data_IF_366849389524
#
_entry.id   IF_366849389524
#
_cell.length_a   1.000
_cell.length_b   1.000
_cell.length_c   1.000
_cell.angle_alpha   90.00
_cell.angle_beta   90.00
_cell.angle_gamma   90.00
#
_symmetry.space_group_name_H-M   'P 1'
#
loop_
_entity.id
_entity.type
_entity.pdbx_description
1 polymer ?
#
# COMPACT_ATOMS: atom_id res chain seq x y z
N UNK A 1 22.52 -20.93 -0.17
CA UNK A 1 23.02 -19.50 0.27
C UNK A 1 22.37 -18.24 0.37
N UNK A 2 21.33 -17.80 1.14
CA UNK A 2 21.04 -16.58 1.36
C UNK A 2 21.91 -15.42 1.57
N UNK A 3 22.31 -15.09 0.92
CA UNK A 3 23.20 -13.68 0.67
C UNK A 3 22.23 -12.82 1.54
N UNK A 4 22.63 -12.52 3.07
CA UNK A 4 22.22 -11.41 3.87
C UNK A 4 22.04 -9.87 3.59
N UNK A 5 21.24 -9.26 1.84
CA UNK A 5 21.58 -8.01 1.28
C UNK A 5 21.10 -7.40 2.85
N UNK A 6 21.68 -5.95 2.04
CA UNK A 6 21.11 -5.02 3.38
C UNK A 6 19.70 -5.30 3.00
N UNK A 7 19.26 -4.73 4.62
CA UNK A 7 17.47 -4.92 4.31
C UNK A 7 17.39 -3.47 3.00
N UNK A 8 16.32 -3.64 2.63
CA UNK A 8 16.23 -2.35 1.22
C UNK A 8 15.60 -1.18 2.22
N UNK A 9 16.37 -0.59 2.29
CA UNK A 9 15.59 0.96 2.71
C UNK A 9 15.74 1.89 1.75
N UNK A 10 14.68 2.67 2.22
CA UNK A 10 13.87 3.34 0.92
C UNK A 10 14.29 5.33 2.07
N UNK A 11 14.74 5.69 1.08
CA UNK A 11 15.23 7.15 0.99
C UNK A 11 14.15 8.11 0.30
N UNK A 12 12.96 8.34 1.04
CA UNK A 12 11.90 9.27 0.96
C UNK A 12 11.50 9.61 2.57
N UNK A 13 11.20 10.69 2.54
CA UNK A 13 11.12 11.62 3.89
C UNK A 13 9.44 11.05 4.07
N UNK A 14 8.85 10.58 5.19
CA UNK A 14 7.36 10.60 5.59
C UNK A 14 7.34 10.63 6.76
N UNK A 15 5.85 11.30 6.69
CA UNK A 15 5.16 11.88 7.67
C UNK A 15 4.07 10.19 8.49
N UNK A 16 4.33 9.54 9.32
CA UNK A 16 3.21 8.28 9.67
C UNK A 16 2.50 9.36 10.80
N UNK A 17 0.96 9.08 10.63
CA UNK A 17 0.15 8.95 12.00
C UNK A 17 -0.52 7.89 12.49
N UNK A 18 -0.12 7.44 13.59
CA UNK A 18 -0.03 6.10 14.29
C UNK A 18 -1.53 5.81 14.67
N UNK A 19 -2.21 4.76 15.02
CA UNK A 19 -3.39 4.74 15.67
C UNK A 19 -3.30 4.38 17.10
N UNK A 20 -3.75 4.02 18.27
CA UNK A 20 -3.88 3.94 20.03
C UNK A 20 -3.23 3.58 20.03
N UNK A 21 -3.35 1.87 19.24
CA UNK A 21 -2.51 0.54 19.64
C UNK A 21 -1.03 1.08 19.05
N UNK A 22 -0.79 2.31 17.91
CA UNK A 22 0.63 1.99 17.44
C UNK A 22 1.23 3.16 18.60
N UNK A 23 0.15 4.03 18.87
CA UNK A 23 0.79 5.45 19.70
C UNK A 23 1.63 3.96 21.36
N UNK A 24 0.43 3.95 21.73
CA UNK A 24 0.88 2.60 23.10
C UNK A 24 2.29 1.59 22.90
N UNK A 25 2.29 1.16 21.42
CA UNK A 25 3.55 0.29 21.01
C UNK A 25 4.77 0.95 21.36
N UNK A 26 4.44 2.23 20.62
CA UNK A 26 5.86 3.46 20.64
C UNK A 26 5.83 3.49 21.96
N UNK A 27 5.34 3.83 22.74
CA UNK A 27 5.69 4.75 23.95
C UNK A 27 5.82 3.73 24.89
N UNK A 28 5.65 2.29 24.87
CA UNK A 28 5.90 1.18 25.42
C UNK A 28 7.78 1.15 25.34
N UNK A 29 8.31 1.56 24.49
CA UNK A 29 9.49 0.61 23.71
C UNK A 29 10.43 1.79 24.14
N UNK A 30 9.77 3.48 25.09
CA UNK A 30 10.65 4.58 25.31
C UNK A 30 12.03 4.93 23.81
N UNK A 31 10.77 4.54 22.96
CA UNK A 31 11.76 4.99 21.10
C UNK A 31 10.79 6.41 20.93
N UNK A 32 10.16 6.85 21.92
CA UNK A 32 9.22 8.03 21.06
C UNK A 32 10.43 8.97 21.11
N UNK A 33 10.85 9.38 22.06
CA UNK A 33 12.01 10.82 21.99
C UNK A 33 12.97 10.47 20.75
N UNK A 34 13.22 9.51 20.20
CA UNK A 34 14.13 10.01 18.92
C UNK A 34 13.79 10.51 17.63
N UNK A 35 12.16 9.61 17.54
CA UNK A 35 11.54 9.77 16.49
C UNK A 35 10.21 10.83 16.28
N UNK A 36 9.98 11.50 17.55
CA UNK A 36 8.91 12.60 17.70
C UNK A 36 10.06 14.06 17.70
N UNK A 37 11.25 14.14 17.08
CA UNK A 37 11.65 15.35 17.53
C UNK A 37 11.75 16.39 16.41
N UNK A 38 10.75 17.54 16.46
CA UNK A 38 10.56 17.97 16.00
C UNK A 38 9.65 19.24 15.91
N UNK A 39 9.83 20.73 16.14
CA UNK A 39 8.61 21.63 16.77
C UNK A 39 7.23 21.48 15.68
N UNK A 40 6.08 21.37 16.54
CA UNK A 40 5.13 21.70 15.52
C UNK A 40 4.40 19.93 15.10
N UNK A 41 4.77 18.83 15.66
CA UNK A 41 4.65 17.79 15.28
C UNK A 41 3.60 17.50 16.79
N UNK A 42 2.08 16.23 16.47
CA UNK A 42 1.35 15.97 17.39
C UNK A 42 1.72 15.10 17.87
N UNK A 43 1.20 14.25 19.29
CA UNK A 43 1.72 13.31 19.72
C UNK A 43 1.93 12.00 19.17
N UNK A 44 0.38 12.02 18.06
CA UNK A 44 0.20 10.64 16.79
C UNK A 44 1.31 10.72 15.69
N UNK A 45 2.02 11.64 15.65
CA UNK A 45 2.96 11.94 14.66
C UNK A 45 4.79 11.37 14.60
N UNK A 46 5.04 10.49 13.55
CA UNK A 46 5.97 9.88 13.43
C UNK A 46 6.92 10.35 12.00
N UNK A 47 7.73 11.60 12.07
CA UNK A 47 8.94 11.52 11.12
C UNK A 47 9.93 10.81 10.81
N UNK A 48 10.42 10.47 9.10
CA UNK A 48 10.66 9.30 8.97
C UNK A 48 11.77 10.09 7.93
N UNK A 49 13.01 10.02 8.11
CA UNK A 49 13.79 10.61 6.92
C UNK A 49 14.64 9.21 5.67
N UNK A 50 14.53 8.36 6.75
CA UNK A 50 14.27 6.72 5.56
C UNK A 50 13.78 5.76 6.40
N UNK A 51 13.37 4.84 5.84
CA UNK A 51 13.15 3.98 6.96
C UNK A 51 13.06 2.59 5.90
N UNK A 52 12.94 1.04 6.67
CA UNK A 52 13.09 -0.07 5.82
C UNK A 52 11.74 -0.55 5.65
N UNK A 53 11.58 -1.12 4.21
CA UNK A 53 10.55 -1.40 3.85
C UNK A 53 9.63 -2.45 4.56
N UNK A 54 10.58 -3.35 5.04
CA UNK A 54 9.86 -4.65 5.72
C UNK A 54 9.19 -4.23 6.96
N UNK A 55 10.10 -2.93 7.44
CA UNK A 55 9.12 -2.55 8.85
C UNK A 55 8.30 -1.77 8.82
N UNK A 56 8.32 -1.40 7.82
CA UNK A 56 6.80 -0.13 7.27
C UNK A 56 5.79 -1.27 7.22
N UNK A 57 5.38 -2.26 6.51
CA UNK A 57 5.05 -3.23 5.76
C UNK A 57 4.86 -3.71 7.34
N UNK A 58 5.24 -4.07 7.84
CA UNK A 58 4.80 -4.81 9.45
C UNK A 58 3.91 -3.79 10.25
N UNK A 59 4.22 -2.41 10.44
CA UNK A 59 3.67 -1.55 11.13
C UNK A 59 2.23 -1.45 10.23
N UNK A 60 2.05 -1.52 9.29
CA UNK A 60 0.70 -1.54 8.27
C UNK A 60 0.36 -2.49 8.19
N UNK A 61 0.55 -3.90 8.41
CA UNK A 61 0.06 -4.94 8.77
C UNK A 61 -0.68 -4.94 10.02
N UNK A 62 0.18 -4.65 11.36
CA UNK A 62 -0.27 -4.70 12.75
C UNK A 62 -0.88 -4.06 12.73
N UNK A 63 -1.40 -2.88 11.87
CA UNK A 63 -2.61 -2.06 11.86
C UNK A 63 -2.23 -0.70 13.27
N UNK A 64 -0.89 -0.27 12.85
CA UNK A 64 -0.11 0.79 14.13
C UNK A 64 -0.29 1.86 13.17
N UNK A 65 -0.64 2.08 11.70
CA UNK A 65 -0.43 3.54 11.40
C UNK A 65 -2.02 3.60 11.01
N UNK A 66 -2.05 4.47 10.84
CA UNK A 66 -3.86 5.41 10.22
C UNK A 66 -3.99 6.06 8.80
N UNK A 67 -2.22 7.06 8.90
CA UNK A 67 -2.06 7.57 7.87
C UNK A 67 -0.79 7.80 7.40
N UNK A 68 0.02 7.96 6.34
CA UNK A 68 1.37 8.13 5.39
C UNK A 68 1.19 9.19 4.84
N UNK A 69 1.72 10.62 4.93
CA UNK A 69 2.32 11.17 4.04
C UNK A 69 3.46 11.58 3.79
N UNK A 70 3.53 12.16 2.26
CA UNK A 70 4.33 12.92 1.57
C UNK A 70 4.34 14.71 1.06
N UNK A 71 4.94 15.29 1.76
CA UNK A 71 4.62 17.07 0.98
C UNK A 71 6.52 17.32 0.31
N UNK A 72 6.34 17.29 -1.20
CA UNK A 72 7.56 17.81 -1.66
C UNK A 72 6.83 18.91 -2.97
N UNK A 73 7.72 19.02 -3.48
CA UNK A 73 7.75 20.14 -4.69
C UNK A 73 7.96 19.28 -5.67
N UNK A 74 9.07 18.06 -5.55
CA UNK A 74 9.60 17.59 -6.21
C UNK A 74 9.44 15.76 -6.04
N UNK A 75 8.92 15.56 -7.32
CA UNK A 75 8.25 14.09 -6.85
C UNK A 75 9.07 13.03 -8.02
N UNK A 76 9.27 13.70 -9.07
CA UNK A 76 10.05 12.75 -9.77
C UNK A 76 11.27 12.23 -9.64
N UNK A 77 12.23 13.37 -8.89
CA UNK A 77 13.48 13.03 -8.39
C UNK A 77 13.55 11.69 -6.93
N UNK A 78 12.05 11.26 -6.71
CA UNK A 78 12.11 10.05 -5.87
C UNK A 78 11.12 9.17 -6.76
N UNK A 79 10.53 9.04 -8.14
CA UNK A 79 10.44 8.26 -8.60
C UNK A 79 9.83 6.93 -8.16
N UNK A 80 11.54 6.29 -8.30
CA UNK A 80 11.25 4.97 -7.80
C UNK A 80 10.99 4.64 -6.35
N UNK A 81 11.32 5.71 -5.57
CA UNK A 81 10.64 5.34 -3.89
C UNK A 81 9.41 5.58 -3.67
N UNK A 82 8.73 6.51 -4.54
CA UNK A 82 7.55 6.95 -4.77
C UNK A 82 6.64 5.70 -5.62
N UNK A 83 6.75 4.78 -5.79
CA UNK A 83 6.48 3.58 -6.61
C UNK A 83 6.64 2.69 -6.06
N UNK A 84 7.88 2.15 -5.35
CA UNK A 84 7.92 1.29 -4.20
C UNK A 84 7.08 1.45 -3.10
N UNK A 85 6.86 2.88 -2.31
CA UNK A 85 5.80 3.51 -1.02
C UNK A 85 4.60 3.04 -1.54
N UNK A 86 3.99 3.42 -2.45
CA UNK A 86 2.70 2.86 -3.23
C UNK A 86 2.33 1.59 -3.08
N UNK A 87 3.45 0.83 -3.66
CA UNK A 87 3.19 -0.45 -4.18
C UNK A 87 3.36 -1.65 -2.37
N UNK A 88 4.20 -0.79 -1.65
CA UNK A 88 4.32 -1.59 -0.60
C UNK A 88 2.95 -1.25 0.42
N UNK A 89 2.42 -0.08 0.57
CA UNK A 89 1.27 0.34 1.31
C UNK A 89 0.24 -0.45 1.01
N UNK A 90 0.05 -0.87 -0.50
CA UNK A 90 -1.33 -1.83 -0.99
C UNK A 90 -0.75 -3.07 -0.49
N UNK A 91 0.60 -3.51 -0.97
CA UNK A 91 0.72 -4.82 -0.05
C UNK A 91 0.03 -4.92 1.47
N UNK A 92 1.09 -4.15 2.25
CA UNK A 92 0.41 -4.16 3.45
C UNK A 92 -0.80 -4.71 3.86
N UNK A 93 -1.83 -3.80 3.07
CA UNK A 93 -3.36 -3.78 3.19
C UNK A 93 -3.81 -5.49 2.75
N UNK A 94 -3.85 -5.40 1.77
CA UNK A 94 -3.48 -6.62 0.92
C UNK A 94 -3.25 -7.88 1.85
N UNK A 95 -1.86 -7.92 2.53
CA UNK A 95 -1.68 -8.89 3.41
C UNK A 95 -2.24 -9.06 4.09
N UNK A 96 -2.89 -8.32 4.94
CA UNK A 96 -3.71 -7.88 6.30
C UNK A 96 -5.01 -8.60 5.85
N UNK A 97 -5.31 -8.20 4.98
CA UNK A 97 -7.03 -9.01 4.48
C UNK A 97 -6.90 -10.35 4.38
N UNK A 98 -5.47 -10.85 3.58
CA UNK A 98 -5.05 -11.93 3.33
C UNK A 98 -5.12 -13.09 4.70
N UNK A 99 -4.68 -12.07 5.57
CA UNK A 99 -4.17 -13.02 6.62
C UNK A 99 -5.52 -13.35 7.52
N UNK A 100 -6.25 -12.65 7.56
CA UNK A 100 -7.95 -12.84 8.08
C UNK A 100 -8.95 -13.55 7.17
N UNK A 101 -8.80 -13.66 5.72
CA UNK A 101 -8.92 -14.55 4.67
C UNK A 101 -8.43 -16.32 5.49
N UNK A 102 -7.29 -16.30 5.14
CA UNK A 102 -6.77 -17.39 5.03
C UNK A 102 -6.94 -18.15 6.53
N UNK A 103 -7.29 -17.06 7.35
CA UNK A 103 -6.88 -18.15 8.52
C UNK A 103 -8.61 -18.47 9.34
N UNK A 104 -9.85 -17.33 8.49
CA UNK A 104 -11.26 -17.91 8.84
C UNK A 104 -11.05 -19.54 7.89
N UNK A 105 -10.76 -19.62 6.80
CA UNK A 105 -10.89 -21.19 5.95
C UNK A 105 -9.50 -22.03 7.02
N UNK A 106 -9.09 -21.72 7.33
CA UNK A 106 -7.96 -22.72 7.51
C UNK A 106 -8.62 -23.53 9.01
N UNK A 107 -9.32 -22.02 9.75
CA UNK A 107 -9.91 -22.59 10.97
C UNK A 107 -11.16 -23.57 11.05
N UNK A 108 -11.88 -24.00 9.68
CA UNK A 108 -12.82 -24.98 8.94
C UNK A 108 -12.24 -25.48 8.38
N UNK A 109 -11.14 -26.14 8.33
CA UNK A 109 -10.32 -27.08 7.77
C UNK A 109 -10.10 -28.63 9.04
N UNK A 110 -10.10 -29.92 8.41
CA UNK A 110 -9.77 -30.81 9.48
C UNK A 110 -8.53 -30.77 10.17
N UNK A 111 -7.41 -30.29 9.89
CA UNK A 111 -6.32 -30.01 10.59
C UNK A 111 -6.69 -29.22 11.60
N UNK A 112 -7.37 -28.14 11.83
CA UNK A 112 -7.18 -27.52 12.56
C UNK A 112 -8.32 -27.78 13.58
N UNK A 113 -9.15 -28.55 13.36
CA UNK A 113 -10.61 -29.05 13.84
C UNK A 113 -9.53 -30.10 14.64
N UNK A 114 -9.06 -31.09 14.26
CA UNK A 114 -8.63 -31.99 14.97
C UNK A 114 -7.36 -31.79 16.05
N UNK A 115 -6.79 -30.88 15.36
CA UNK A 115 -5.84 -30.05 16.84
C UNK A 115 -6.53 -29.44 17.81
N UNK A 116 -7.43 -28.96 17.62
CA UNK A 116 -8.65 -27.93 18.86
C UNK A 116 -9.21 -29.44 19.49
N UNK A 117 -9.30 -30.13 19.09
CA UNK A 117 -10.07 -30.87 20.05
C UNK A 117 -9.17 -31.43 20.99
N UNK A 118 -7.88 -31.92 20.24
CA UNK A 118 -6.69 -32.55 21.13
C UNK A 118 -6.14 -31.33 22.07
N UNK A 119 -6.51 -30.20 21.67
CA UNK A 119 -5.41 -29.21 22.39
C UNK A 119 -6.37 -28.01 22.70
N UNK A 120 -7.65 -28.50 23.59
CA UNK A 120 -8.39 -27.18 23.94
C UNK A 120 -7.76 -25.84 24.78
N UNK A 121 -7.01 -26.13 25.58
CA UNK A 121 -6.54 -25.22 26.20
C UNK A 121 -5.46 -24.14 25.26
N UNK A 122 -5.40 -24.72 24.13
CA UNK A 122 -4.22 -23.69 23.16
C UNK A 122 -4.68 -24.05 21.64
N UNK A 123 -6.18 -23.89 21.31
CA UNK A 123 -6.90 -23.98 20.20
C UNK A 123 -6.61 -22.75 19.71
N UNK A 124 -6.31 -23.09 18.60
CA UNK A 124 -6.05 -22.05 17.28
C UNK A 124 -7.55 -21.13 16.43
N UNK A 125 -7.78 -20.19 16.90
CA UNK A 125 -9.23 -19.03 16.57
C UNK A 125 -8.12 -18.32 15.53
N UNK A 126 -9.06 -17.43 14.99
CA UNK A 126 -8.67 -16.64 13.49
C UNK A 126 -7.75 -15.84 14.04
N UNK A 127 -7.42 -15.12 15.07
CA UNK A 127 -6.53 -14.25 15.18
C UNK A 127 -5.02 -14.60 15.39
N UNK A 128 -5.07 -16.15 16.38
CA UNK A 128 -4.12 -17.01 16.40
C UNK A 128 -3.65 -17.63 15.29
N UNK A 129 -4.01 -17.88 14.44
CA UNK A 129 -3.91 -18.68 13.04
C UNK A 129 -3.08 -17.43 11.95
N UNK A 130 -3.99 -16.34 12.16
CA UNK A 130 -3.66 -14.85 11.34
C UNK A 130 -2.51 -13.85 12.07
N UNK A 131 -2.35 -13.92 13.45
CA UNK A 131 -1.17 -13.26 13.75
C UNK A 131 0.30 -14.05 13.55
N UNK A 132 1.09 -13.81 12.45
CA UNK A 132 2.23 -13.77 12.75
C UNK A 132 2.88 -13.60 14.21
N UNK A 133 2.93 -14.54 15.49
CA UNK A 133 3.58 -13.72 16.67
C UNK A 133 4.62 -14.91 16.80
N UNK A 134 6.04 -14.77 16.58
CA UNK A 134 7.01 -15.45 17.63
C UNK A 134 6.95 -15.97 18.56
N UNK A 135 5.80 -16.17 18.90
CA UNK A 135 5.87 -16.34 20.02
C UNK A 135 6.60 -17.79 20.40
N UNK A 136 7.49 -17.95 21.55
CA UNK A 136 8.40 -18.57 22.49
C UNK A 136 8.88 -19.61 21.26
N UNK A 137 9.92 -19.26 19.91
CA UNK A 137 10.27 -20.83 19.15
C UNK A 137 10.90 -21.66 19.79
N UNK A 138 10.61 -21.82 21.11
CA UNK A 138 11.70 -23.05 21.58
C UNK A 138 10.97 -24.68 21.37
N UNK A 139 9.56 -24.13 20.87
CA UNK A 139 9.01 -25.64 20.84
C UNK A 139 8.73 -26.22 19.32
N UNK A 140 8.96 -25.30 18.54
CA UNK A 140 9.22 -24.98 17.04
C UNK A 140 10.34 -25.09 16.16
N UNK A 141 11.46 -25.65 16.75
CA UNK A 141 12.86 -25.33 15.97
C UNK A 141 13.43 -25.81 15.11
N UNK A 142 12.67 -26.44 13.88
CA UNK A 142 12.97 -27.11 12.85
C UNK A 142 12.45 -26.00 11.67
N UNK A 143 12.63 -24.63 11.16
CA UNK A 143 12.74 -23.67 10.43
C UNK A 143 13.01 -24.31 9.00
N UNK A 144 13.91 -25.46 8.75
CA UNK A 144 14.18 -25.99 7.65
C UNK A 144 12.70 -26.69 7.20
N UNK A 145 12.29 -27.53 7.94
CA UNK A 145 11.07 -28.60 8.11
C UNK A 145 10.07 -27.73 7.56
N UNK A 146 10.10 -26.62 8.17
CA UNK A 146 8.79 -25.50 8.09
C UNK A 146 8.76 -24.84 6.65
N UNK A 147 10.18 -24.47 6.22
CA UNK A 147 10.68 -24.04 4.58
C UNK A 147 9.85 -24.58 3.69
N UNK A 148 10.60 -25.78 3.91
CA UNK A 148 10.40 -27.50 2.87
C UNK A 148 8.49 -27.30 2.97
N UNK A 149 7.83 -27.37 3.70
CA UNK A 149 6.84 -27.31 3.79
C UNK A 149 5.63 -26.51 2.72
N UNK A 150 6.25 -25.63 3.08
CA UNK A 150 6.36 -24.09 2.15
C UNK A 150 6.13 -24.06 1.05
N UNK A 151 7.17 -24.44 0.82
CA UNK A 151 7.40 -24.80 -1.00
C UNK A 151 6.89 -25.51 -1.17
N UNK A 152 6.38 -27.15 -0.46
CA UNK A 152 5.91 -27.65 -1.30
C UNK A 152 4.02 -27.62 -1.58
N UNK A 153 3.55 -26.48 -0.55
CA UNK A 153 2.45 -26.07 -0.82
C UNK A 153 2.71 -25.22 -2.34
N UNK A 154 3.46 -24.68 -2.38
CA UNK A 154 3.69 -23.51 -3.26
C UNK A 154 3.82 -24.25 -4.65
N UNK A 155 4.73 -25.05 -4.60
CA UNK A 155 4.53 -25.98 -5.92
C UNK A 155 3.20 -26.80 -6.35
N UNK A 156 2.35 -27.36 -5.16
CA UNK A 156 1.39 -28.08 -5.41
C UNK A 156 0.00 -26.36 -6.52
N UNK A 157 0.30 -25.69 -5.33
CA UNK A 157 -0.61 -24.23 -5.62
C UNK A 157 0.00 -23.96 -6.90
N UNK A 158 1.09 -23.71 -7.95
CA UNK A 158 0.96 -23.84 -9.43
C UNK A 158 0.97 -25.04 -10.04
N UNK A 159 1.28 -26.27 -9.56
CA UNK A 159 0.32 -27.12 -10.22
C UNK A 159 -1.04 -27.27 -10.70
N UNK A 160 -1.46 -26.77 -9.47
CA UNK A 160 -3.30 -27.05 -9.90
C UNK A 160 -3.34 -25.71 -10.75
N UNK A 161 -2.33 -24.99 -10.81
CA UNK A 161 -2.82 -23.42 -11.28
C UNK A 161 -2.61 -22.98 -13.26
N UNK A 162 -1.65 -24.53 -13.52
CA UNK A 162 -0.33 -25.04 -14.59
C UNK A 162 -1.35 -24.40 -15.52
N UNK A 163 -2.75 -24.52 -15.67
CA UNK A 163 -3.11 -23.87 -17.08
C UNK A 163 -3.29 -22.07 -17.21
N UNK A 164 -3.76 -21.48 -16.04
CA UNK A 164 -3.90 -20.26 -16.22
C UNK A 164 -2.58 -19.22 -16.00
N UNK A 165 -1.22 -20.32 -15.80
CA UNK A 165 0.18 -19.96 -15.85
C UNK A 165 0.65 -19.82 -17.76
N UNK A 166 0.29 -20.39 -18.33
CA UNK A 166 0.76 -20.50 -19.63
C UNK A 166 0.40 -19.20 -20.71
N UNK A 167 -0.17 -18.37 -19.61
CA UNK A 167 -0.21 -16.69 -20.03
C UNK A 167 0.97 -16.01 -19.67
N UNK A 168 1.81 -16.71 -18.79
CA UNK A 168 2.21 -15.75 -18.03
C UNK A 168 3.95 -16.09 -18.46
N UNK A 169 4.66 -14.78 -18.73
CA UNK A 169 6.18 -15.41 -18.79
C UNK A 169 7.28 -15.77 -17.72
N UNK A 170 8.48 -16.70 -17.95
CA UNK A 170 8.68 -17.65 -16.78
C UNK A 170 9.22 -16.54 -16.01
N UNK A 171 10.14 -15.17 -16.48
CA UNK A 171 10.06 -14.34 -15.18
C UNK A 171 8.06 -13.83 -14.26
N UNK A 172 7.60 -13.83 -15.10
CA UNK A 172 6.15 -13.09 -14.04
C UNK A 172 5.83 -14.42 -12.98
N UNK A 173 6.12 -15.49 -13.80
CA UNK A 173 5.62 -17.03 -12.75
C UNK A 173 7.13 -17.01 -11.41
N UNK A 174 7.85 -16.59 -11.82
CA UNK A 174 8.86 -16.56 -10.44
C UNK A 174 8.60 -15.44 -9.77
N UNK A 175 7.87 -14.38 -10.32
CA UNK A 175 7.62 -13.27 -9.64
C UNK A 175 6.49 -13.65 -8.55
N UNK A 176 5.74 -14.05 -9.21
CA UNK A 176 4.07 -14.57 -8.80
C UNK A 176 4.28 -16.46 -7.64
N UNK A 177 5.62 -17.23 -8.08
CA UNK A 177 5.95 -18.05 -6.62
C UNK A 177 6.60 -16.97 -5.28
N UNK A 178 7.58 -15.51 -5.56
CA UNK A 178 7.77 -15.41 -4.64
C UNK A 178 6.87 -14.83 -4.01
N UNK A 179 5.91 -13.83 -4.07
CA UNK A 179 4.97 -13.37 -4.29
C UNK A 179 3.99 -14.40 -2.69
N UNK A 180 3.65 -15.32 -3.73
CA UNK A 180 2.94 -16.71 -3.02
C UNK A 180 3.66 -17.37 -1.56
N UNK A 181 4.93 -17.60 -2.01
CA UNK A 181 5.61 -17.69 -0.42
C UNK A 181 6.21 -16.81 0.75
N UNK A 182 5.88 -15.13 0.27
CA UNK A 182 5.60 -14.05 1.42
C UNK A 182 3.99 -14.28 1.25
N UNK A 183 3.51 -14.29 0.79
CA UNK A 183 2.01 -14.76 1.78
C UNK A 183 1.88 -15.36 2.82
N UNK A 184 2.22 -16.76 2.50
CA UNK A 184 2.57 -17.79 3.34
C UNK A 184 3.04 -17.99 4.35
N UNK A 185 4.38 -17.01 4.55
CA UNK A 185 4.91 -16.88 5.37
C UNK A 185 4.47 -16.03 6.84
N UNK A 186 3.31 -15.67 6.26
CA UNK A 186 2.91 -15.04 7.44
C UNK A 186 1.60 -15.35 8.03
N UNK A 187 1.50 -16.88 7.81
CA UNK A 187 0.79 -17.31 8.35
C UNK A 187 1.76 -18.00 9.97
N UNK A 188 0.91 -18.37 11.06
CA UNK A 188 1.42 -18.91 12.13
C UNK A 188 2.28 -20.45 12.05
N UNK A 189 3.42 -20.14 12.33
CA UNK A 189 3.96 -21.22 12.23
C UNK A 189 3.54 -22.63 12.24
N UNK A 190 2.82 -22.53 13.77
CA UNK A 190 2.03 -24.16 14.03
C UNK A 190 1.65 -24.60 12.90
N UNK A 191 0.81 -23.78 12.21
CA UNK A 191 -0.22 -24.53 10.95
C UNK A 191 0.76 -25.38 10.43
N UNK A 192 1.94 -24.95 9.75
CA UNK A 192 2.89 -25.32 9.39
C UNK A 192 3.52 -26.66 9.73
N UNK A 193 3.85 -26.51 10.75
CA UNK A 193 4.20 -27.95 11.79
C UNK A 193 2.97 -28.85 11.49
N UNK A 194 1.23 -28.47 11.99
CA UNK A 194 0.49 -29.54 11.66
C UNK A 194 0.49 -29.80 10.05
N UNK A 195 0.59 -29.33 9.36
CA UNK A 195 0.80 -29.72 7.84
C UNK A 195 1.65 -30.86 7.79
N UNK A 196 2.91 -30.42 8.06
CA UNK A 196 4.47 -31.36 8.07
C UNK A 196 3.96 -32.76 8.69
N UNK A 197 3.04 -32.83 9.50
CA UNK A 197 2.37 -33.88 9.95
C UNK A 197 1.80 -34.92 9.76
N UNK A 198 0.99 -34.16 8.73
CA UNK A 198 -0.35 -34.77 7.79
C UNK A 198 0.42 -34.85 6.35
N UNK A 199 1.98 -34.71 6.13
CA UNK A 199 2.45 -35.12 4.76
C UNK A 199 1.68 -36.08 4.30
N UNK A 200 0.82 -36.13 2.43
CA UNK A 200 1.07 -37.49 2.12
C UNK A 200 -0.62 -38.21 2.04
N UNK A 201 -1.35 -37.85 3.40
CA UNK A 201 -2.33 -37.69 3.93
C UNK A 201 -3.27 -37.09 3.53
N UNK A 202 -4.43 -37.21 2.42
CA UNK A 202 -6.30 -36.64 2.18
C UNK A 202 -6.22 -35.37 2.66
N UNK A 203 -6.24 -35.13 4.25
CA UNK A 203 -5.87 -33.75 5.20
C UNK A 203 -4.58 -33.16 4.68
N UNK A 204 -3.90 -33.12 4.33
CA UNK A 204 -3.03 -32.29 3.95
C UNK A 204 -3.17 -31.85 2.53
N UNK A 205 -3.31 -32.70 1.44
CA UNK A 205 -4.35 -32.88 0.27
C UNK A 205 -5.30 -31.34 -0.18
N UNK A 206 -6.53 -31.62 1.33
CA UNK A 206 -7.46 -30.61 1.04
C UNK A 206 -7.01 -29.55 1.55
N UNK A 207 -6.36 -29.50 2.70
CA UNK A 207 -5.91 -28.29 3.39
C UNK A 207 -5.12 -27.49 2.53
N UNK A 208 -3.89 -28.32 1.40
CA UNK A 208 -3.60 -27.14 0.18
C UNK A 208 -4.36 -26.45 -0.75
N UNK A 209 -5.66 -27.63 -1.07
CA UNK A 209 -6.68 -26.61 -1.85
C UNK A 209 -7.34 -25.55 -1.24
N UNK A 210 -7.73 -25.66 0.45
CA UNK A 210 -7.89 -24.84 0.45
C UNK A 210 -6.98 -23.48 0.96
N UNK A 211 -5.93 -23.33 0.62
CA UNK A 211 -4.86 -22.52 1.13
C UNK A 211 -5.03 -22.01 -0.58
N UNK A 212 -4.54 -22.91 -1.36
CA UNK A 212 -4.25 -22.64 -3.21
C UNK A 212 -5.82 -21.40 -3.23
N UNK A 213 -6.84 -21.65 -3.18
CA UNK A 213 -7.77 -20.82 -3.56
C UNK A 213 -7.67 -19.59 -3.43
N UNK A 214 -7.58 -18.87 -1.84
CA UNK A 214 -7.10 -18.23 -0.86
C UNK A 214 -5.96 -17.37 -1.37
N UNK A 215 -4.73 -18.17 -1.61
CA UNK A 215 -3.46 -17.54 -2.17
C UNK A 215 -3.41 -16.87 -3.29
N UNK A 216 -4.00 -17.88 -4.44
CA UNK A 216 -4.39 -17.86 -5.41
C UNK A 216 -5.47 -16.13 -6.09
N UNK A 217 -6.31 -16.06 -5.48
CA UNK A 217 -6.78 -14.86 -5.70
C UNK A 217 -6.26 -14.02 -5.08
N UNK A 218 -5.95 -14.04 -4.25
CA UNK A 218 -4.95 -12.80 -3.42
C UNK A 218 -3.54 -12.67 -4.90
N UNK A 219 -3.15 -13.33 -5.24
CA UNK A 219 -1.75 -12.94 -6.08
C UNK A 219 -2.30 -12.49 -7.16
N UNK A 220 -3.49 -12.80 -7.62
CA UNK A 220 -4.16 -12.20 -8.81
C UNK A 220 -4.75 -10.37 -8.52
N UNK A 221 -5.12 -10.05 -7.31
CA UNK A 221 -4.95 -8.51 -6.33
C UNK A 221 -3.55 -7.79 -6.71
N UNK A 222 -2.57 -9.09 -6.53
CA UNK A 222 -1.77 -7.90 -6.46
C UNK A 222 -0.79 -6.86 -7.18
N UNK A 223 -1.71 -7.24 -8.93
CA UNK A 223 -1.87 -6.26 -9.94
C UNK A 223 -2.64 -4.97 -9.87
N UNK A 224 -3.44 -5.44 -8.80
CA UNK A 224 -4.22 -3.31 -8.80
C UNK A 224 -3.27 -3.24 -7.58
N UNK A 225 -2.08 -3.06 -6.82
CA UNK A 225 -1.33 -2.97 -5.86
C UNK A 225 0.10 -1.90 -7.59
N UNK A 226 0.53 -2.44 -8.10
CA UNK A 226 1.12 -2.40 -9.59
C UNK A 226 0.53 -1.20 -10.58
N UNK A 227 -0.96 -1.07 -10.89
CA UNK A 227 -1.77 -0.42 -11.58
C UNK A 227 -1.90 0.89 -10.64
N UNK A 228 -2.48 0.63 -9.25
CA UNK A 228 -2.14 1.64 -8.53
C UNK A 228 -1.21 2.50 -8.49
N UNK A 229 -0.05 2.17 -8.26
CA UNK A 229 1.30 2.71 -8.00
C UNK A 229 1.88 3.25 -9.15
N UNK A 230 1.55 2.98 -10.64
CA UNK A 230 1.26 3.62 -11.70
C UNK A 230 0.35 5.29 -12.29
N UNK A 231 -0.79 4.62 -11.55
CA UNK A 231 -1.67 6.00 -11.44
C UNK A 231 -1.19 6.94 -10.14
N UNK A 232 -0.23 6.87 -9.02
CA UNK A 232 -0.07 7.66 -8.15
C UNK A 232 0.82 8.16 -8.38
N UNK A 233 2.22 7.39 -9.75
CA UNK A 233 3.12 8.32 -9.92
C UNK A 233 2.61 9.37 -10.78
N UNK A 234 1.75 9.09 -11.85
CA UNK A 234 1.22 9.52 -13.05
C UNK A 234 0.56 11.00 -12.23
N UNK A 235 -0.44 10.77 -11.16
CA UNK A 235 -0.82 11.84 -10.32
C UNK A 235 -0.16 12.88 -9.54
N UNK A 236 0.88 12.28 -8.94
CA UNK A 236 1.89 13.04 -8.22
C UNK A 236 3.39 13.95 -9.14
N UNK A 237 3.03 13.11 -10.80
CA UNK A 237 3.86 14.23 -11.76
C UNK A 237 2.97 15.37 -12.23
N UNK A 238 1.60 15.08 -12.19
CA UNK A 238 0.60 16.11 -12.56
C UNK A 238 0.42 17.43 -11.40
N UNK A 239 0.64 16.75 -9.99
CA UNK A 239 0.68 17.79 -9.27
C UNK A 239 1.88 18.81 -9.04
N UNK A 240 2.69 17.78 -9.31
CA UNK A 240 4.41 18.77 -9.66
C UNK A 240 4.32 19.72 -10.98
N UNK A 241 4.07 19.02 -11.66
CA UNK A 241 3.61 20.12 -12.86
C UNK A 241 2.76 20.97 -12.69
N UNK A 242 1.56 21.26 -12.35
CA UNK A 242 0.86 22.13 -11.65
C UNK A 242 1.30 23.08 -10.50
N UNK A 243 2.41 22.39 -10.26
CA UNK A 243 3.18 23.27 -8.64
C UNK A 243 3.93 24.45 -9.64
N UNK A 244 4.41 23.91 -10.53
CA UNK A 244 5.85 24.49 -11.45
C UNK A 244 5.24 25.42 -12.25
N UNK A 245 4.29 25.61 -12.45
CA UNK A 245 3.40 26.47 -13.22
C UNK A 245 2.89 27.36 -12.58
N UNK A 246 2.20 27.31 -11.64
CA UNK A 246 1.76 28.48 -10.56
C UNK A 246 3.24 29.02 -10.17
N UNK A 247 4.28 28.66 -10.08
CA UNK A 247 5.20 29.31 -9.32
C UNK A 247 5.50 30.22 -10.37
N UNK A 248 5.84 29.38 -11.68
CA UNK A 248 6.12 30.45 -12.90
C UNK A 248 5.03 31.60 -13.28
N UNK A 249 4.39 31.43 -13.27
CA UNK A 249 2.91 32.55 -13.29
C UNK A 249 3.45 33.42 -12.33
N UNK A 250 3.69 33.37 -10.99
CA UNK A 250 3.33 33.93 -9.61
C UNK A 250 4.75 34.59 -9.10
N UNK A 251 5.49 33.93 -8.76
CA UNK A 251 6.75 33.92 -8.70
C UNK A 251 7.72 34.74 -9.92
N UNK A 252 7.90 34.25 -10.77
CA UNK A 252 8.70 34.19 -12.23
C UNK A 252 8.06 35.41 -13.33
N UNK A 253 6.66 35.65 -12.98
CA UNK A 253 5.73 36.92 -14.17
C UNK A 253 5.87 36.26 -15.14
N UNK A 254 5.90 35.26 -15.81
CA UNK A 254 5.87 34.07 -17.16
C UNK A 254 6.99 34.72 -17.97
N UNK A 255 8.07 34.53 -17.50
CA UNK A 255 9.40 35.15 -18.05
C UNK A 255 9.89 33.92 -18.07
N UNK A 256 9.19 32.80 -18.36
CA UNK A 256 10.11 30.94 -18.30
C UNK A 256 8.84 30.85 -19.42
N UNK A 257 9.30 29.99 -20.69
CA UNK A 257 8.41 29.02 -21.35
C UNK A 257 8.80 27.88 -20.89
N UNK A 258 7.78 26.98 -20.57
CA UNK A 258 7.25 25.88 -19.70
C UNK A 258 7.67 24.69 -20.43
N UNK A 259 7.32 24.79 -22.01
CA UNK A 259 7.73 23.63 -22.53
C UNK A 259 9.31 23.42 -23.03
N UNK A 260 9.61 24.27 -23.09
CA UNK A 260 11.69 24.80 -22.96
C UNK A 260 12.18 24.50 -21.61
N UNK A 261 11.51 24.93 -20.90
CA UNK A 261 11.55 25.30 -19.66
C UNK A 261 11.79 23.43 -18.41
N UNK A 262 10.69 22.47 -18.42
CA UNK A 262 11.00 21.36 -18.34
C UNK A 262 12.41 20.71 -19.06
N UNK A 263 12.44 20.98 -20.11
CA UNK A 263 14.26 20.05 -20.39
C UNK A 263 15.53 20.84 -20.12
N UNK A 264 15.09 22.06 -19.42
CA UNK A 264 16.48 22.85 -19.22
C UNK A 264 16.62 22.48 -17.76
N UNK A 265 17.71 21.99 -17.04
CA UNK A 265 18.25 22.01 -16.13
C UNK A 265 18.13 22.27 -14.96
N UNK A 266 19.03 23.90 -15.64
CA UNK A 266 19.25 25.11 -14.43
C UNK A 266 17.78 25.62 -14.44
N UNK A 267 16.77 25.87 -15.39
CA UNK A 267 15.84 26.91 -15.17
C UNK A 267 14.76 26.25 -14.07
N UNK A 268 14.50 24.53 -14.24
CA UNK A 268 13.89 23.61 -13.74
C UNK A 268 14.47 23.61 -12.13
N UNK A 269 15.83 24.01 -11.67
CA UNK A 269 16.44 24.20 -10.52
C UNK A 269 15.79 25.25 -9.92
N UNK A 270 16.11 26.57 -10.55
CA UNK A 270 15.62 27.76 -10.22
C UNK A 270 13.85 28.05 -9.55
N UNK A 271 12.79 27.27 -10.45
CA UNK A 271 11.86 26.96 -9.95
C UNK A 271 11.28 26.48 -8.53
N UNK A 272 12.28 25.22 -8.46
CA UNK A 272 12.43 24.21 -7.06
C UNK A 272 12.75 25.02 -6.40
N UNK A 273 13.97 25.81 -6.36
CA UNK A 273 13.94 26.57 -5.34
C UNK A 273 13.55 27.72 -5.15
N UNK A 274 12.70 28.35 -5.83
CA UNK A 274 11.47 29.19 -5.64
C UNK A 274 10.15 28.34 -4.92
N UNK A 275 9.99 27.56 -5.17
CA UNK A 275 8.82 26.76 -4.68
C UNK A 275 9.25 26.28 -3.08
N UNK A 276 10.40 25.80 -3.15
CA UNK A 276 11.25 25.79 -1.77
C UNK A 276 10.68 26.67 -0.90
N UNK A 277 11.52 28.20 -0.98
CA UNK A 277 11.61 29.47 -0.56
C UNK A 277 10.10 29.40 0.17
N UNK A 278 9.14 29.65 -0.52
CA UNK A 278 7.59 29.93 -0.53
C UNK A 278 6.64 28.92 0.32
N UNK A 279 7.33 27.91 0.47
CA UNK A 279 7.17 26.35 0.98
C UNK A 279 5.92 25.42 0.38
N UNK A 280 5.72 26.46 -0.86
CA UNK A 280 5.01 25.77 -2.13
C UNK A 280 5.47 23.88 -2.55
N UNK A 281 4.57 23.12 -1.96
CA UNK A 281 4.23 21.40 -1.93
C UNK A 281 2.88 21.18 -2.35
N UNK A 282 3.36 19.72 -3.27
CA UNK A 282 2.42 19.01 -2.97
C UNK A 282 2.24 17.74 -2.41
N UNK A 283 1.22 17.47 -1.74
CA UNK A 283 1.31 16.57 -0.38
C UNK A 283 0.38 14.93 -0.76
N UNK A 284 0.84 14.12 -0.71
CA UNK A 284 0.18 12.67 -0.87
C UNK A 284 0.37 11.74 0.63
N UNK A 285 -0.94 11.49 0.71
CA UNK A 285 -1.83 10.92 1.71
C UNK A 285 -2.18 9.34 1.63
N UNK A 286 -2.33 8.19 2.09
CA UNK A 286 -2.41 7.13 2.53
C UNK A 286 -3.06 6.77 3.51
N UNK A 287 -4.50 7.48 3.68
CA UNK A 287 -5.31 6.92 4.83
C UNK A 287 -5.94 5.31 4.92
N UNK A 288 -4.96 4.79 5.71
CA UNK A 288 -5.53 3.01 6.24
C UNK A 288 -5.79 3.28 7.62
N UNK A 289 -6.70 2.22 7.36
CA UNK A 289 -7.61 1.68 8.24
C UNK A 289 -6.84 0.91 9.53
N UNK A 290 -7.07 0.99 10.86
CA UNK A 290 -6.18 0.36 11.76
C UNK A 290 -6.87 -0.85 12.39
N UNK A 291 -6.87 -1.45 13.30
CA UNK A 291 -6.81 -2.70 13.86
C UNK A 291 -8.45 -2.94 14.18
N UNK A 292 -9.17 -2.21 14.52
CA UNK A 292 -10.23 -2.33 15.02
C UNK A 292 -11.52 -1.46 14.33
N UNK A 293 -11.47 -1.63 12.91
CA UNK A 293 -12.32 -1.46 12.57
C UNK A 293 -13.80 -2.37 12.73
N UNK A 294 -15.15 -2.09 12.75
CA UNK A 294 -16.07 -2.88 13.02
C UNK A 294 -16.56 -3.03 11.72
N UNK A 295 -16.96 -5.05 11.83
CA UNK A 295 -17.22 -6.03 10.67
C UNK A 295 -18.02 -5.45 10.00
N UNK A 296 -19.18 -4.83 10.02
CA UNK A 296 -19.77 -3.42 9.34
C UNK A 296 -19.36 -2.64 8.20
N UNK A 297 -18.34 -1.90 8.98
CA UNK A 297 -17.32 -0.92 8.16
C UNK A 297 -15.89 -1.21 7.74
N UNK A 298 -16.30 -1.41 6.20
CA UNK A 298 -15.00 -2.06 5.40
C UNK A 298 -14.92 -0.20 5.19
N UNK A 299 -14.21 0.82 6.29
CA UNK A 299 -13.71 1.94 5.85
C UNK A 299 -12.73 1.97 4.52
N UNK A 300 -12.68 2.38 3.43
CA UNK A 300 -11.79 2.54 2.59
C UNK A 300 -10.48 2.72 2.79
N UNK A 301 -9.62 2.37 2.03
CA UNK A 301 -7.99 2.39 1.69
C UNK A 301 -8.18 3.71 1.04
N UNK A 302 -7.48 5.27 1.34
CA UNK A 302 -7.51 6.06 0.41
C UNK A 302 -6.43 6.51 0.21
N UNK A 303 -6.30 7.05 -1.61
CA UNK A 303 -4.99 7.68 -1.77
C UNK A 303 -5.35 8.89 -2.23
N UNK A 304 -5.03 10.37 -1.36
CA UNK A 304 -5.51 11.24 -1.48
C UNK A 304 -4.23 12.41 -2.07
N UNK A 305 -4.51 13.00 -3.27
CA UNK A 305 -3.03 13.99 -3.73
C UNK A 305 -3.91 15.59 -3.52
N UNK A 306 -3.31 16.09 -2.90
CA UNK A 306 -3.65 17.72 -2.70
C UNK A 306 -2.31 18.23 -3.80
N UNK A 307 -2.37 19.54 -4.48
CA UNK A 307 -1.62 20.09 -5.03
C UNK A 307 -0.39 21.12 -4.16
N UNK A 308 -1.69 21.77 -3.14
CA UNK A 308 -1.04 22.94 -2.51
C UNK A 308 -0.75 22.28 -0.58
N UNK A 309 -0.14 22.45 -0.46
CA UNK A 309 0.45 22.05 1.09
C UNK A 309 -0.57 22.59 2.52
N UNK A 310 -0.25 24.33 2.02
CA UNK A 310 -0.57 25.37 2.86
C UNK A 310 -2.06 25.16 3.30
N UNK A 311 -3.33 24.98 2.88
CA UNK A 311 -4.82 24.50 3.31
C UNK A 311 -4.56 22.81 3.99
N UNK A 312 -3.61 21.93 3.45
CA UNK A 312 -3.22 20.57 4.04
C UNK A 312 -4.34 20.17 5.56
N UNK A 313 -4.01 21.58 6.32
CA UNK A 313 -4.30 20.73 7.98
C UNK A 313 -5.89 21.73 8.41
N UNK A 314 -6.05 22.71 7.27
CA UNK A 314 -7.41 23.21 7.91
C UNK A 314 -8.76 22.00 7.10
N UNK A 315 -8.29 21.37 5.85
CA UNK A 315 -8.89 20.54 4.96
C UNK A 315 -9.01 19.26 5.62
N UNK A 316 -7.93 18.83 6.44
CA UNK A 316 -7.52 17.64 7.48
C UNK A 316 -8.49 17.16 8.41
N UNK A 317 -9.18 18.30 8.98
CA UNK A 317 -10.40 18.33 10.07
C UNK A 317 -11.38 17.99 9.06
N UNK A 318 -11.40 19.22 8.50
CA UNK A 318 -12.73 18.83 7.30
C UNK A 318 -13.16 17.02 6.89
N UNK A 319 -11.64 16.70 6.22
CA UNK A 319 -11.88 15.49 5.71
C UNK A 319 -12.20 14.23 7.16
N UNK A 320 -11.30 14.57 8.26
CA UNK A 320 -11.46 13.53 9.42
C UNK A 320 -13.44 13.82 10.32
N UNK A 321 -13.46 15.28 10.05
CA UNK A 321 -15.05 15.30 10.75
C UNK A 321 -16.36 14.65 9.66
N UNK A 322 -15.79 14.94 8.29
CA UNK A 322 -16.80 14.14 7.78
C UNK A 322 -16.69 12.73 7.56
N UNK A 323 -17.35 11.94 8.12
CA UNK A 323 -17.45 10.42 8.39
C UNK A 323 -17.87 10.24 6.78
N UNK A 324 -18.39 10.64 5.95
CA UNK A 324 -18.36 10.95 4.39
C UNK A 324 -17.82 11.07 3.53
N UNK A 325 -16.65 11.19 2.30
CA UNK A 325 -16.11 11.86 2.15
C UNK A 325 -17.60 11.72 0.80
N UNK A 326 -18.29 13.31 0.79
CA UNK A 326 -19.31 13.14 0.16
C UNK A 326 -18.70 13.30 -1.60
N UNK A 327 -19.11 12.12 -2.42
CA UNK A 327 -19.07 11.81 -3.72
C UNK A 327 -19.55 12.74 -4.63
N UNK A 328 -19.21 13.83 -4.08
CA UNK A 328 -19.92 14.88 -4.76
C UNK A 328 -18.92 15.72 -6.02
N UNK A 329 -17.51 15.66 -6.20
CA UNK A 329 -16.63 15.39 -7.23
C UNK A 329 -16.42 15.06 -8.89
N UNK A 330 -15.88 16.03 -9.37
CA UNK A 330 -16.24 14.92 -11.00
C UNK A 330 -15.51 13.90 -10.98
N UNK A 331 -15.92 12.79 -11.29
CA UNK A 331 -14.83 11.83 -11.74
C UNK A 331 -13.59 11.97 -12.46
N UNK A 332 -12.69 11.26 -12.02
CA UNK A 332 -11.49 11.53 -12.59
C UNK A 332 -10.94 11.47 -13.79
N UNK A 333 -11.85 10.43 -14.68
CA UNK A 333 -11.83 10.18 -16.08
C UNK A 333 -12.19 11.53 -17.05
N UNK A 334 -13.49 12.44 -16.02
CA UNK A 334 -13.77 13.75 -16.85
C UNK A 334 -12.58 14.54 -16.77
N UNK A 335 -11.73 14.56 -15.50
CA UNK A 335 -10.93 15.74 -15.44
C UNK A 335 -9.62 15.49 -15.97
N UNK A 336 -9.05 14.04 -16.57
CA UNK A 336 -8.27 13.50 -17.50
C UNK A 336 -8.77 14.16 -18.94
N UNK A 337 -10.19 14.06 -19.29
CA UNK A 337 -10.71 14.46 -20.36
C UNK A 337 -10.79 15.82 -21.07
N UNK A 338 -10.94 16.94 -19.62
CA UNK A 338 -11.15 18.08 -19.77
C UNK A 338 -9.41 18.30 -20.15
N UNK A 339 -8.23 17.59 -19.44
CA UNK A 339 -7.16 18.47 -19.49
C UNK A 339 -6.82 18.04 -20.75
N UNK A 340 -6.68 17.16 -21.49
CA UNK A 340 -6.07 16.54 -23.19
C UNK A 340 -7.31 17.95 -24.25
N UNK A 341 -8.36 18.33 -23.71
CA UNK A 341 -8.89 19.41 -24.39
C UNK A 341 -7.92 20.50 -24.71
N UNK A 342 -7.58 20.83 -23.36
CA UNK A 342 -7.49 21.99 -23.13
C UNK A 342 -5.46 22.18 -23.12
N UNK A 343 -4.97 21.69 -23.44
CA UNK A 343 -3.73 21.45 -23.81
C UNK A 343 -2.99 20.44 -25.45
N UNK A 344 -2.56 21.38 -26.33
CA UNK A 344 -2.09 20.43 -27.20
C UNK A 344 -0.49 19.70 -27.26
N UNK A 345 -0.55 19.98 -26.06
CA UNK A 345 0.79 18.50 -26.01
C UNK A 345 0.21 17.48 -24.73
N UNK A 346 -0.99 16.86 -25.46
CA UNK A 346 -1.73 15.96 -24.52
C UNK A 346 -1.81 14.90 -24.99
N UNK A 347 -1.03 14.30 -25.54
CA UNK A 347 -0.29 13.06 -26.06
C UNK A 347 0.07 12.36 -24.96
N UNK A 348 1.17 12.99 -24.47
CA UNK A 348 1.77 12.25 -23.33
C UNK A 348 0.37 12.06 -22.02
N UNK A 349 -0.22 12.94 -22.15
CA UNK A 349 -1.38 12.99 -20.47
C UNK A 349 -2.40 11.88 -20.50
N UNK A 350 -2.17 11.07 -21.62
CA UNK A 350 -3.12 9.70 -21.80
C UNK A 350 -2.91 8.84 -21.16
N UNK A 351 -1.69 8.99 -20.51
CA UNK A 351 -0.73 7.39 -19.48
C UNK A 351 -1.78 7.56 -18.37
N UNK A 352 -1.74 8.24 -18.02
CA UNK A 352 -3.08 8.28 -16.12
C UNK A 352 -4.27 7.67 -16.52
N UNK A 353 -5.13 8.18 -18.00
CA UNK A 353 -6.02 7.56 -18.16
C UNK A 353 -6.13 6.25 -18.27
N UNK A 354 -5.29 5.58 -19.30
CA UNK A 354 -4.82 4.20 -19.49
C UNK A 354 -4.82 3.49 -17.89
N UNK A 355 -4.01 4.01 -17.26
CA UNK A 355 -3.95 3.23 -15.70
C UNK A 355 -5.47 3.31 -15.02
N UNK A 356 -5.34 4.18 -15.23
CA UNK A 356 -7.11 4.51 -14.57
C UNK A 356 -8.09 3.66 -15.27
N UNK A 357 -8.14 3.58 -16.20
CA UNK A 357 -8.76 2.10 -17.19
C UNK A 357 -8.59 0.98 -16.69
N UNK A 358 -6.77 0.18 -16.75
CA UNK A 358 -6.80 -0.74 -16.05
C UNK A 358 -6.64 -1.07 -15.10
N UNK A 359 -6.66 -0.42 -13.79
CA UNK A 359 -6.62 -0.52 -12.40
C UNK A 359 -8.33 -0.87 -12.46
N UNK A 360 -8.97 -0.04 -12.79
CA UNK A 360 -10.65 -0.03 -13.04
C UNK A 360 -11.47 -1.77 -13.69
N UNK A 361 -10.76 -1.99 -14.56
CA UNK A 361 -10.52 -3.17 -15.19
C UNK A 361 -10.31 -4.22 -13.67
N UNK A 362 -9.20 -4.10 -13.59
CA UNK A 362 -8.55 -4.95 -12.44
C UNK A 362 -9.34 -4.97 -11.28
N UNK A 363 -9.49 -3.96 -10.73
CA UNK A 363 -10.68 -4.13 -9.65
C UNK A 363 -12.07 -4.64 -9.65
N UNK A 364 -12.40 -4.58 -11.08
CA UNK A 364 -14.25 -4.99 -11.16
C UNK A 364 -13.43 -6.85 -11.22
N UNK A 365 -12.44 -7.05 -12.15
CA UNK A 365 -12.43 -8.61 -12.37
C UNK A 365 -12.10 -9.12 -10.87
N UNK A 366 -11.46 -8.53 -10.30
CA UNK A 366 -11.29 -8.92 -8.54
C UNK A 366 -12.25 -8.79 -7.95
N UNK A 367 -13.24 -8.09 -7.87
CA UNK A 367 -14.35 -7.70 -7.06
C UNK A 367 -13.62 -7.01 -5.77
N UNK A 368 -12.84 -6.07 -6.31
CA UNK A 368 -12.80 -5.02 -5.21
C UNK A 368 -13.30 -3.60 -5.66
N UNK A 369 -14.14 -2.94 -4.86
CA UNK A 369 -14.30 -1.64 -5.38
C UNK A 369 -13.60 0.00 -5.47
N UNK A 370 -13.94 0.20 -6.12
CA UNK A 370 -13.20 1.05 -7.08
C UNK A 370 -13.86 2.64 -7.16
N UNK A 371 -13.25 3.77 -6.66
CA UNK A 371 -13.73 5.08 -6.84
C UNK A 371 -12.35 5.86 -7.29
N UNK A 372 -13.02 7.11 -7.76
CA UNK A 372 -12.31 8.24 -8.03
C UNK A 372 -12.66 9.21 -7.98
N UNK A 373 -12.43 10.27 -7.63
CA UNK A 373 -12.96 11.58 -7.75
C UNK A 373 -12.08 12.83 -7.47
N UNK A 374 -12.28 13.87 -8.20
CA UNK A 374 -11.90 15.32 -8.21
C UNK A 374 -12.68 16.42 -7.33
N UNK A 375 -12.24 16.96 -6.64
CA UNK A 375 -12.60 18.30 -5.54
C UNK A 375 -11.93 19.24 -5.91
N UNK A 376 -12.43 20.45 -6.89
CA UNK A 376 -11.52 21.72 -7.06
C UNK A 376 -12.20 23.01 -6.23
N UNK A 377 -11.48 23.38 -5.85
CA UNK A 377 -11.38 24.82 -4.62
C UNK A 377 -11.00 26.15 -5.46
N UNK A 378 -11.83 26.29 -6.03
CA UNK A 378 -11.08 27.54 -7.20
C UNK A 378 -10.80 28.97 -6.40
N UNK A 379 -11.38 29.00 -5.42
CA UNK A 379 -11.36 30.20 -4.46
C UNK A 379 -9.77 29.81 -3.89
N UNK A 380 -9.18 28.66 -3.68
CA UNK A 380 -7.88 28.32 -3.28
C UNK A 380 -6.57 27.88 -4.51
N UNK A 381 -7.34 28.07 -5.37
CA UNK A 381 -6.65 27.18 -6.52
C UNK A 381 -6.36 25.67 -5.81
N UNK A 382 -7.10 25.10 -5.59
CA UNK A 382 -6.69 23.58 -4.58
C UNK A 382 -7.22 22.41 -5.51
N UNK A 383 -6.64 21.98 -6.09
CA UNK A 383 -7.37 20.39 -6.61
C UNK A 383 -7.17 19.19 -5.42
N UNK A 384 -7.89 18.51 -5.30
CA UNK A 384 -8.00 17.33 -4.22
C UNK A 384 -8.46 16.14 -5.22
N UNK A 385 -7.33 15.17 -5.53
CA UNK A 385 -7.31 13.95 -6.21
C UNK A 385 -7.79 12.86 -5.12
N UNK A 386 -8.49 12.22 -5.25
CA UNK A 386 -9.51 11.04 -4.05
C UNK A 386 -9.46 9.34 -4.91
N UNK A 387 -8.54 8.87 -4.78
CA UNK A 387 -8.90 6.94 -5.00
C UNK A 387 -9.03 6.26 -3.29
N UNK A 388 -10.51 5.83 -3.41
CA UNK A 388 -10.68 5.06 -2.73
C UNK A 388 -11.32 3.45 -3.53
N UNK A 389 -10.69 2.73 -2.18
CA UNK A 389 -10.74 1.47 -2.79
C UNK A 389 -10.93 0.72 -1.53
N UNK A 390 -12.20 -0.49 -2.06
CA UNK A 390 -12.14 -1.64 -0.71
C UNK A 390 -12.35 -3.11 -1.39
N UNK A 391 -11.29 -3.54 -0.26
CA UNK A 391 -10.29 -5.36 -1.53
C UNK A 391 -11.76 -6.31 -1.03
#
# INVERSE_FOLDING_TARGET
MRKVGKKPTIDLPLLLTLTEEGEFFFNQRHRTKEYMGGAGLKAEELKLHNYSAKTLQRLIYAGYVSRIDISRADFTSKRNQLMDLAKLVAYGILLKEYSYKIAKVLKESQLIIAWNRKNPTRALNIAEIANYSRRDDSQFSNMELIGSVITAVVDEIFFINSVELESYSEEEQLLLRFKAENFLEYLNPIVWVLMARERGTKVFSHTVQVIESVVWGYLSKTNIADYLSLLVLELATLAEKSLMEYAVKTYLQGRVDMEYFIKNREDRLKVLNTLAEHKERATLSWKIQGRHGTITDVNPFHVVLFNRTVEHENMRRELEDKKQLKTKGKGLSEFYEQLSETSPSAQDENLGLYYLTYLQEECRRQGTLFDSYVNNHDQMQLTMITLSMRF
#
